data_IF_514049885020
#
_entry.id   IF_514049885020
#
_cell.length_a   1.000
_cell.length_b   1.000
_cell.length_c   1.000
_cell.angle_alpha   90.00
_cell.angle_beta   90.00
_cell.angle_gamma   90.00
#
_symmetry.space_group_name_H-M   'P 1'
#
loop_
_entity.id
_entity.type
_entity.pdbx_description
1 polymer ?
#
# COMPACT_ATOMS: atom_id res chain seq x y z
N UNK A 1 -34.04 16.52 -29.68
CA UNK A 1 -32.97 14.98 -30.32
C UNK A 1 -31.76 15.63 -29.87
N UNK A 2 -31.69 14.56 -29.10
CA UNK A 2 -29.76 14.77 -29.08
C UNK A 2 -29.24 13.80 -30.72
N UNK A 3 -27.81 14.73 -30.75
CA UNK A 3 -27.41 14.38 -32.31
C UNK A 3 -25.96 13.48 -32.04
N UNK A 4 -26.02 12.36 -32.96
CA UNK A 4 -25.22 11.83 -32.39
C UNK A 4 -23.91 11.03 -33.70
N UNK A 5 -23.06 11.50 -33.54
CA UNK A 5 -21.99 10.92 -34.53
C UNK A 5 -21.32 9.52 -34.55
N UNK A 6 -21.39 8.63 -35.82
CA UNK A 6 -20.71 7.37 -35.14
C UNK A 6 -20.05 6.92 -36.46
N UNK A 7 -18.81 7.62 -35.51
CA UNK A 7 -17.33 7.11 -36.94
C UNK A 7 -16.54 5.55 -36.28
N UNK A 8 -16.01 4.82 -37.34
CA UNK A 8 -14.80 4.43 -36.57
C UNK A 8 -13.34 4.73 -36.05
N UNK A 9 -13.21 5.91 -36.99
CA UNK A 9 -12.07 6.61 -36.87
C UNK A 9 -12.29 8.03 -36.82
N UNK A 10 -11.04 9.05 -35.52
CA UNK A 10 -11.94 10.55 -36.16
C UNK A 10 -10.08 11.43 -36.08
N UNK A 11 -9.97 11.46 -36.83
CA UNK A 11 -8.53 12.29 -37.56
C UNK A 11 -8.35 13.28 -38.26
N UNK A 12 -7.60 14.31 -38.40
CA UNK A 12 -7.65 15.16 -38.80
C UNK A 12 -7.26 15.02 -40.34
N UNK A 13 -7.42 16.07 -40.97
CA UNK A 13 -7.46 16.09 -42.90
C UNK A 13 -6.36 15.48 -42.93
N UNK A 14 -5.21 15.77 -42.37
CA UNK A 14 -3.94 15.57 -43.05
C UNK A 14 -3.24 14.34 -42.08
N UNK A 15 -3.77 13.77 -40.84
CA UNK A 15 -3.70 12.34 -40.36
C UNK A 15 -2.23 12.79 -39.36
N UNK A 16 -1.87 13.88 -39.26
CA UNK A 16 -0.67 14.15 -38.01
C UNK A 16 -1.12 15.04 -37.21
N UNK A 17 -2.29 15.45 -37.03
CA UNK A 17 -2.81 16.29 -36.08
C UNK A 17 -3.38 15.61 -34.94
N UNK A 18 -3.61 16.50 -33.43
CA UNK A 18 -4.61 16.12 -33.02
C UNK A 18 -5.95 16.52 -31.95
N UNK A 19 -6.96 15.69 -32.34
CA UNK A 19 -8.11 15.94 -32.41
C UNK A 19 -8.36 16.07 -30.60
N UNK A 20 -8.95 17.56 -30.31
CA UNK A 20 -8.96 17.92 -28.86
C UNK A 20 -10.78 17.38 -28.38
N UNK A 21 -10.58 16.76 -27.72
CA UNK A 21 -12.20 16.71 -27.53
C UNK A 21 -12.45 17.44 -25.96
N UNK A 22 -13.22 18.71 -26.48
CA UNK A 22 -13.47 19.56 -25.41
C UNK A 22 -14.28 18.91 -24.42
N UNK A 23 -15.62 18.10 -24.69
CA UNK A 23 -15.85 17.47 -23.22
C UNK A 23 -15.63 16.34 -22.81
N UNK A 24 -15.04 15.70 -21.86
CA UNK A 24 -14.96 14.61 -21.44
C UNK A 24 -15.19 13.27 -21.74
N UNK A 25 -14.23 12.91 -22.30
CA UNK A 25 -14.42 11.04 -22.28
C UNK A 25 -15.55 10.32 -21.22
N UNK A 26 -16.89 10.97 -21.34
CA UNK A 26 -17.80 10.54 -20.16
C UNK A 26 -17.76 8.51 -20.90
N UNK A 27 -17.25 7.71 -19.85
CA UNK A 27 -17.46 6.02 -20.44
C UNK A 27 -15.64 5.51 -20.33
N UNK A 28 -14.81 6.33 -20.15
CA UNK A 28 -13.85 5.75 -19.97
C UNK A 28 -13.90 4.79 -18.63
N UNK A 29 -13.50 3.41 -18.47
CA UNK A 29 -13.92 3.24 -17.23
C UNK A 29 -12.76 2.18 -17.30
N UNK A 30 -12.56 1.64 -16.20
CA UNK A 30 -10.98 1.41 -15.69
C UNK A 30 -9.90 0.18 -17.27
N UNK A 31 -11.35 -0.70 -17.78
CA UNK A 31 -11.41 -1.69 -18.82
C UNK A 31 -10.38 -1.07 -19.96
N UNK A 32 -10.87 0.55 -20.15
CA UNK A 32 -10.39 1.10 -21.19
C UNK A 32 -9.51 2.12 -20.95
N UNK A 33 -8.29 1.68 -20.08
CA UNK A 33 -7.18 2.20 -19.63
C UNK A 33 -6.40 1.71 -20.54
N UNK A 34 -5.18 1.85 -21.02
CA UNK A 34 -3.70 1.16 -21.05
C UNK A 34 -3.04 0.37 -20.12
N UNK A 35 -3.04 -0.76 -20.42
CA UNK A 35 -1.95 -1.59 -19.22
C UNK A 35 -1.21 -0.91 -18.86
N UNK A 36 -0.80 -1.20 -17.38
CA UNK A 36 -0.01 -0.19 -16.22
C UNK A 36 -0.57 1.01 -15.93
N UNK A 37 -1.89 1.84 -16.29
CA UNK A 37 -2.59 2.66 -15.54
C UNK A 37 -2.79 3.00 -14.44
N UNK A 38 -2.76 3.46 -13.71
CA UNK A 38 -3.46 3.74 -12.08
C UNK A 38 -4.70 4.51 -12.24
N UNK A 39 -5.52 2.87 -12.01
CA UNK A 39 -7.01 2.95 -12.06
C UNK A 39 -7.86 3.81 -10.38
N UNK A 40 -7.15 3.46 -9.79
CA UNK A 40 -7.57 4.02 -8.85
C UNK A 40 -6.44 4.05 -7.36
N UNK A 41 -6.52 4.73 -6.49
CA UNK A 41 -5.43 5.02 -5.23
C UNK A 41 -6.19 5.31 -3.40
N UNK A 42 -5.97 4.41 -2.78
CA UNK A 42 -6.73 4.28 -1.48
C UNK A 42 -5.26 4.69 -0.38
N UNK A 43 -5.55 4.87 0.33
CA UNK A 43 -4.32 5.06 1.35
C UNK A 43 -4.99 5.27 2.71
N UNK A 44 -4.76 4.37 3.94
CA UNK A 44 -4.18 4.99 5.18
C UNK A 44 -3.17 5.49 5.70
N UNK A 45 -3.51 6.64 6.72
CA UNK A 45 -2.60 7.13 7.46
C UNK A 45 -2.68 6.92 8.89
N UNK A 46 -1.89 5.76 9.82
CA UNK A 46 -1.91 5.61 10.78
C UNK A 46 -1.44 6.51 11.90
N UNK A 47 -1.35 7.00 12.73
CA UNK A 47 -0.90 7.61 14.16
C UNK A 47 -1.39 7.23 15.26
N UNK A 48 -1.57 6.16 15.44
CA UNK A 48 -1.74 5.63 16.76
C UNK A 48 -0.65 5.19 17.66
N UNK A 49 0.00 5.00 18.23
CA UNK A 49 0.68 5.03 19.23
C UNK A 49 0.46 3.33 19.22
N UNK A 50 1.30 2.30 19.25
CA UNK A 50 1.23 0.80 19.32
C UNK A 50 2.57 -0.22 20.09
N UNK A 51 2.38 -0.06 21.27
CA UNK A 51 3.27 -1.28 21.61
C UNK A 51 3.44 -2.59 21.61
N UNK A 52 4.28 -3.35 21.75
CA UNK A 52 4.11 -4.74 21.11
C UNK A 52 5.03 -5.17 21.73
N UNK A 53 5.32 -5.83 23.05
CA UNK A 53 5.96 -6.18 23.85
C UNK A 53 6.13 -8.04 23.89
N UNK A 54 7.23 -8.30 23.68
CA UNK A 54 7.87 -9.83 24.06
C UNK A 54 7.28 -10.88 23.04
N UNK A 55 6.47 -10.22 21.72
CA UNK A 55 6.43 -11.09 20.74
C UNK A 55 6.78 -11.72 19.77
N UNK A 56 7.47 -12.87 19.94
CA UNK A 56 7.98 -14.39 18.87
C UNK A 56 6.99 -14.33 18.11
N UNK A 57 5.46 -13.95 18.17
CA UNK A 57 4.72 -14.44 17.27
C UNK A 57 4.47 -13.04 16.43
N UNK A 58 3.75 -13.22 15.39
CA UNK A 58 3.46 -12.08 14.40
C UNK A 58 1.89 -11.36 14.94
N UNK A 59 2.23 -10.57 14.87
CA UNK A 59 1.14 -9.03 15.40
C UNK A 59 0.26 -8.67 14.43
N UNK A 60 -0.77 -7.99 14.56
CA UNK A 60 -1.10 -7.31 14.00
C UNK A 60 -0.37 -5.30 13.85
N UNK A 61 -0.34 -4.43 13.09
CA UNK A 61 0.33 -3.39 13.27
C UNK A 61 -0.52 -2.32 13.28
N UNK A 62 -1.60 -2.29 12.96
CA UNK A 62 -2.75 -1.50 13.00
C UNK A 62 -2.69 -1.33 11.44
N UNK A 63 -1.15 -1.35 10.76
CA UNK A 63 -1.34 -0.82 9.27
C UNK A 63 -2.25 -2.13 8.58
N UNK A 64 -3.11 -0.95 7.94
CA UNK A 64 -4.30 -2.12 7.29
C UNK A 64 -5.31 -1.34 6.04
N UNK A 65 -5.60 -1.58 4.77
CA UNK A 65 -5.77 -1.03 4.00
C UNK A 65 -6.51 -1.79 2.97
N UNK A 66 -8.14 -1.51 2.39
CA UNK A 66 -8.60 -2.58 1.67
C UNK A 66 -8.80 -1.97 0.29
N UNK A 67 -9.11 -2.85 -0.88
CA UNK A 67 -9.08 -2.14 -2.01
C UNK A 67 -9.81 -3.32 -2.86
N UNK A 68 -11.09 -2.52 -3.68
CA UNK A 68 -11.69 -3.39 -4.47
C UNK A 68 -11.56 -3.42 -5.81
N UNK A 69 -10.90 -4.39 -6.52
CA UNK A 69 -10.37 -4.28 -7.83
C UNK A 69 -11.38 -4.06 -9.03
N UNK A 70 -11.29 -3.46 -9.73
CA UNK A 70 -11.97 -3.35 -10.85
C UNK A 70 -12.02 -4.29 -12.18
N UNK A 71 -10.92 -5.58 -12.14
CA UNK A 71 -10.83 -6.50 -13.06
C UNK A 71 -10.25 -7.47 -12.02
N UNK A 72 -10.22 -8.19 -12.35
CA UNK A 72 -9.31 -10.01 -11.74
C UNK A 72 -8.08 -9.80 -12.37
N UNK A 73 -7.58 -8.99 -13.87
CA UNK A 73 -6.03 -8.89 -14.63
C UNK A 73 -5.19 -8.51 -13.58
N UNK A 74 -6.15 -6.80 -13.11
CA UNK A 74 -5.66 -5.62 -12.50
C UNK A 74 -4.61 -6.09 -11.36
N UNK A 75 -4.06 -5.71 -11.44
CA UNK A 75 -2.52 -5.89 -9.92
C UNK A 75 -3.20 -4.91 -9.22
N UNK A 76 -2.38 -5.05 -8.05
CA UNK A 76 -2.38 -3.67 -6.49
C UNK A 76 -0.66 -3.57 -6.45
N UNK A 77 -0.39 -2.40 -6.36
CA UNK A 77 0.73 -2.01 -5.87
C UNK A 77 0.47 -1.45 -4.75
N UNK A 78 1.36 -2.45 -3.25
CA UNK A 78 1.24 -1.83 -2.28
C UNK A 78 2.29 -1.36 -1.59
N UNK A 79 2.41 0.24 -1.04
CA UNK A 79 3.77 0.72 -1.02
C UNK A 79 2.70 1.52 0.91
N UNK A 80 4.13 0.99 1.85
CA UNK A 80 4.19 1.04 2.92
C UNK A 80 5.51 2.36 3.54
N UNK A 81 4.39 2.71 4.34
CA UNK A 81 5.89 3.57 5.40
C UNK A 81 6.01 3.48 6.56
N UNK A 82 6.39 2.47 7.36
CA UNK A 82 6.36 2.58 8.74
C UNK A 82 7.36 3.00 9.86
N UNK A 83 6.75 4.25 10.93
CA UNK A 83 7.81 4.76 11.74
C UNK A 83 7.74 3.23 13.00
N UNK A 84 9.17 2.84 12.82
CA UNK A 84 9.26 2.07 14.25
C UNK A 84 10.00 2.72 15.29
N UNK A 85 10.18 2.03 16.49
CA UNK A 85 11.04 2.34 17.68
C UNK A 85 11.20 0.91 18.30
N UNK A 86 12.29 1.02 19.11
CA UNK A 86 12.41 0.16 20.16
C UNK A 86 12.94 0.95 21.67
N UNK A 87 12.98 0.12 22.43
CA UNK A 87 12.87 0.96 23.69
C UNK A 87 14.03 -0.06 24.52
N UNK A 88 14.97 -1.02 24.06
CA UNK A 88 15.95 -2.05 24.69
C UNK A 88 16.76 -1.78 24.89
N UNK A 89 17.69 -2.31 25.26
CA UNK A 89 19.25 -2.05 25.86
C UNK A 89 19.81 -3.33 25.01
N UNK A 90 18.63 -3.98 24.87
CA UNK A 90 19.26 -5.54 24.05
C UNK A 90 19.35 -5.41 22.26
N UNK A 91 20.43 -6.14 21.83
CA UNK A 91 19.41 -6.45 20.35
C UNK A 91 18.51 -6.73 20.01
N UNK A 92 17.90 -6.08 19.29
CA UNK A 92 16.23 -6.13 18.61
C UNK A 92 16.25 -6.74 17.20
N UNK A 93 15.88 -7.68 16.68
CA UNK A 93 15.26 -8.05 15.56
C UNK A 93 14.15 -7.69 14.99
N UNK A 94 13.57 -6.75 14.07
CA UNK A 94 12.16 -6.78 13.84
C UNK A 94 12.02 -7.65 12.50
N UNK A 95 10.97 -8.22 12.21
CA UNK A 95 11.05 -9.23 11.41
C UNK A 95 9.08 -8.82 11.04
N UNK A 96 8.74 -8.41 9.67
CA UNK A 96 7.54 -8.30 9.08
C UNK A 96 6.83 -8.82 7.99
N UNK A 97 5.74 -9.43 7.61
CA UNK A 97 5.34 -9.97 6.48
C UNK A 97 3.68 -9.10 5.99
N UNK A 98 3.81 -9.04 5.05
CA UNK A 98 2.13 -8.06 4.58
C UNK A 98 1.66 -9.46 4.11
N UNK A 99 0.51 -9.14 4.49
CA UNK A 99 -0.50 -10.55 4.14
C UNK A 99 -2.11 -9.46 2.82
N UNK A 100 -2.31 -10.46 2.64
CA UNK A 100 -3.64 -10.09 1.69
C UNK A 100 -4.68 -11.24 2.01
N UNK A 101 -5.77 -10.55 2.86
CA UNK A 101 -6.49 -11.27 3.33
C UNK A 101 -6.00 -12.28 5.17
N UNK A 102 -5.97 -13.48 4.64
CA UNK A 102 -5.40 -14.14 5.60
C UNK A 102 -4.24 -14.72 5.05
N UNK A 103 -3.31 -14.71 3.53
CA UNK A 103 -2.73 -15.15 3.17
C UNK A 103 -1.14 -14.24 3.08
N UNK A 104 -0.12 -14.42 3.54
CA UNK A 104 1.19 -14.07 3.41
C UNK A 104 1.43 -13.91 2.08
N UNK A 105 1.58 -12.80 1.50
CA UNK A 105 1.97 -12.67 0.28
C UNK A 105 3.83 -12.28 0.04
N UNK A 106 4.15 -11.90 1.10
CA UNK A 106 5.68 -11.27 1.00
C UNK A 106 5.96 -11.28 2.85
N UNK A 107 7.18 -11.77 3.06
CA UNK A 107 8.04 -12.18 4.22
C UNK A 107 9.09 -10.77 3.98
N UNK A 108 9.55 -10.20 5.16
CA UNK A 108 10.35 -9.24 5.14
C UNK A 108 10.95 -9.20 6.39
N UNK A 109 12.29 -9.84 6.17
CA UNK A 109 13.51 -9.81 6.94
C UNK A 109 13.97 -8.96 7.53
N UNK A 110 14.05 -8.38 8.68
CA UNK A 110 15.50 -7.56 9.46
C UNK A 110 14.53 -6.25 8.92
N UNK A 111 13.76 -5.99 9.18
CA UNK A 111 13.52 -4.89 8.75
C UNK A 111 13.80 -3.38 9.53
N UNK A 112 14.47 -4.42 11.34
CA UNK A 112 14.94 -3.07 11.93
C UNK A 112 15.71 -4.11 12.91
N UNK A 113 16.86 -3.80 12.87
CA UNK A 113 18.04 -4.66 14.23
C UNK A 113 18.71 -2.93 14.74
N UNK A 114 18.51 -3.53 15.96
CA UNK A 114 18.87 -2.51 16.87
C UNK A 114 20.42 -3.55 17.38
N UNK A 115 21.34 -2.58 18.12
CA UNK A 115 22.32 -3.27 19.07
C UNK A 115 22.80 -1.93 20.16
N UNK A 116 21.89 -2.61 21.06
CA UNK A 116 21.99 -1.77 22.69
C UNK A 116 21.53 -0.71 22.79
N UNK A 117 20.98 0.14 22.06
CA UNK A 117 20.10 1.64 22.60
C UNK A 117 18.67 1.48 21.77
N UNK A 118 18.07 2.54 22.17
CA UNK A 118 16.46 2.83 21.53
C UNK A 118 16.70 3.49 20.90
N UNK A 119 16.33 2.75 19.32
CA UNK A 119 16.84 3.44 17.76
C UNK A 119 15.10 3.74 17.09
N UNK A 120 15.20 4.34 16.86
CA UNK A 120 13.58 5.37 15.79
C UNK A 120 14.17 5.04 14.42
N UNK A 121 13.62 4.56 13.48
CA UNK A 121 13.97 3.87 12.36
C UNK A 121 12.66 4.05 11.64
N UNK A 122 12.98 4.63 10.12
CA UNK A 122 11.61 4.42 9.32
C UNK A 122 12.00 3.30 8.03
N UNK A 123 10.93 2.13 8.13
CA UNK A 123 10.99 1.46 6.98
C UNK A 123 9.92 1.10 6.09
N UNK A 124 10.01 1.22 4.73
CA UNK A 124 9.39 1.82 3.43
C UNK A 124 10.07 0.38 2.40
N UNK A 125 8.62 -0.62 2.00
CA UNK A 125 8.85 -1.16 1.09
C UNK A 125 7.35 -1.32 0.34
N UNK A 126 7.63 -1.89 -1.07
CA UNK A 126 6.75 -1.76 -2.57
C UNK A 126 6.14 -3.28 -2.33
N UNK A 127 5.46 -3.60 -3.16
CA UNK A 127 5.23 -5.06 -3.82
C UNK A 127 4.09 -4.70 -4.57
N UNK A 128 4.50 -5.60 -5.72
CA UNK A 128 3.42 -5.97 -7.17
C UNK A 128 2.62 -6.73 -6.48
N UNK A 129 1.24 -7.16 -6.65
CA UNK A 129 0.46 -8.64 -5.99
C UNK A 129 -0.52 -8.15 -7.37
N UNK A 130 -0.68 -9.51 -7.62
CA UNK A 130 -1.88 -9.88 -8.21
C UNK A 130 -3.53 -10.65 -7.62
N UNK A 131 -3.65 -10.18 -6.90
CA UNK A 131 -4.43 -10.87 -6.32
C UNK A 131 -5.78 -11.76 -7.11
N UNK A 132 -5.90 -10.95 -8.38
CA UNK A 132 -6.97 -12.77 -9.40
C UNK A 132 -7.92 -12.45 -8.64
N UNK A 133 -8.59 -11.49 -8.28
CA UNK A 133 -10.24 -11.14 -7.67
C UNK A 133 -10.79 -9.84 -7.78
N UNK A 134 -12.37 -9.42 -7.89
CA UNK A 134 -12.85 -8.50 -8.15
C UNK A 134 -13.46 -8.08 -6.89
N UNK A 135 -13.40 -8.87 -5.25
CA UNK A 135 -13.45 -9.16 -4.40
C UNK A 135 -12.87 -7.95 -3.93
N UNK A 136 -13.44 -7.32 -2.66
CA UNK A 136 -12.15 -6.38 -1.46
C UNK A 136 -11.18 -7.20 -1.08
N UNK A 137 -10.09 -6.83 -1.37
CA UNK A 137 -8.93 -7.26 -0.57
C UNK A 137 -8.32 -6.46 0.07
N UNK A 138 -8.20 -6.58 1.59
CA UNK A 138 -7.72 -6.38 2.53
C UNK A 138 -6.03 -6.39 2.54
N UNK A 139 -5.37 -5.71 2.60
CA UNK A 139 -3.91 -5.82 3.12
C UNK A 139 -3.58 -5.16 4.36
N UNK A 140 -2.33 -6.04 5.37
CA UNK A 140 -2.47 -5.80 6.41
C UNK A 140 -0.73 -5.66 6.46
N UNK A 141 0.19 -5.45 7.47
CA UNK A 141 1.35 -4.96 8.15
C UNK A 141 1.24 -6.00 9.06
N UNK A 142 2.08 -7.22 9.65
CA UNK A 142 2.19 -8.05 10.60
C UNK A 142 3.61 -8.02 10.94
N UNK A 143 3.85 -8.02 12.33
CA UNK A 143 5.24 -7.96 12.78
C UNK A 143 5.31 -8.53 14.11
N UNK A 144 6.46 -8.98 14.11
CA UNK A 144 7.20 -9.94 15.41
C UNK A 144 9.06 -9.30 15.79
N UNK A 145 9.12 -9.68 17.30
CA UNK A 145 10.43 -9.16 17.48
C UNK A 145 10.83 -10.79 17.62
N UNK A 146 12.74 -10.58 17.64
CA UNK A 146 13.42 -12.01 17.94
C UNK A 146 12.86 -11.81 20.19
N UNK A 147 12.76 -12.57 20.54
CA UNK A 147 12.87 -13.33 21.97
C UNK A 147 13.12 -11.76 22.77
N UNK A 148 11.92 -11.40 23.78
CA UNK A 148 12.19 -10.24 24.21
C UNK A 148 12.35 -8.67 23.79
N UNK A 149 11.91 -8.77 22.51
CA UNK A 149 11.87 -7.38 21.39
C UNK A 149 10.95 -6.69 22.15
N UNK A 150 10.94 -5.52 22.47
CA UNK A 150 10.14 -4.54 22.51
C UNK A 150 9.87 -3.35 21.32
N UNK A 151 9.12 -3.95 20.59
CA UNK A 151 9.00 -2.35 19.57
C UNK A 151 7.81 -1.72 19.50
N UNK A 152 7.88 -0.37 18.69
CA UNK A 152 6.75 0.70 18.95
C UNK A 152 6.29 0.89 17.45
N UNK A 153 5.32 1.40 17.37
CA UNK A 153 4.63 1.70 15.95
C UNK A 153 4.15 2.89 16.14
N UNK A 154 4.81 4.06 15.69
CA UNK A 154 4.17 5.60 15.68
C UNK A 154 4.57 6.32 16.80
N UNK A 155 5.66 5.61 17.41
CA UNK A 155 6.43 6.23 18.48
C UNK A 155 7.53 7.78 18.48
N UNK A 156 6.73 8.70 19.32
CA UNK A 156 7.27 9.61 19.35
C UNK A 156 7.63 10.06 21.38
N UNK A 157 8.79 10.28 21.45
CA UNK A 157 9.15 10.80 22.68
C UNK A 157 8.30 11.67 23.70
N UNK A 158 7.13 12.17 23.74
CA UNK A 158 5.88 12.83 24.31
C UNK A 158 5.17 13.79 23.53
N UNK A 159 4.28 13.44 23.80
CA UNK A 159 2.99 14.46 23.50
C UNK A 159 2.54 14.80 22.09
N UNK A 160 3.65 14.89 21.08
CA UNK A 160 2.45 14.72 19.71
C UNK A 160 2.63 13.93 18.69
N UNK A 161 1.34 13.59 18.44
CA UNK A 161 0.66 12.88 17.50
C UNK A 161 1.31 13.31 15.74
N UNK A 162 2.47 13.89 15.62
CA UNK A 162 3.51 14.01 14.42
C UNK A 162 4.03 12.67 13.66
N UNK A 163 4.30 11.45 14.53
CA UNK A 163 4.69 9.91 14.08
C UNK A 163 3.25 9.51 13.32
N UNK A 164 4.00 9.58 11.82
CA UNK A 164 2.44 8.20 11.41
C UNK A 164 3.17 7.28 10.24
N UNK A 165 2.38 6.81 10.44
CA UNK A 165 2.87 5.07 9.33
C UNK A 165 1.86 5.48 7.82
N UNK A 166 2.16 4.82 7.01
CA UNK A 166 1.27 4.95 5.73
C UNK A 166 1.39 3.58 5.09
N UNK A 167 -0.09 3.34 4.55
CA UNK A 167 -0.09 2.46 3.21
C UNK A 167 -0.98 2.88 2.27
N UNK A 168 -0.26 3.19 1.56
CA UNK A 168 -1.30 3.51 -0.18
C UNK A 168 -1.13 2.06 -1.09
N UNK A 169 -2.33 2.20 -1.51
CA UNK A 169 -3.04 0.70 -2.58
C UNK A 169 -2.85 1.55 -3.89
N UNK A 170 -2.97 1.10 -5.17
CA UNK A 170 -2.38 1.53 -6.22
C UNK A 170 -3.35 0.01 -7.08
N UNK A 171 -4.30 0.62 -7.66
CA UNK A 171 -4.96 -0.59 -8.45
C UNK A 171 -4.46 -0.11 -10.14
N UNK A 172 -3.25 -1.15 -10.81
CA UNK A 172 -2.54 -1.14 -11.99
C UNK A 172 -3.42 -1.77 -13.14
N UNK A 173 -3.84 -1.39 -14.42
CA UNK A 173 -4.59 -2.27 -15.31
C UNK A 173 -3.01 -3.14 -15.52
N UNK A 174 -3.95 -4.29 -16.02
CA UNK A 174 -3.44 -5.50 -16.46
C UNK A 174 -3.86 -5.85 -17.56
#
# INVERSE_FOLDING_TARGET
MASKIKVDQLETADGTGTIALQNQLSGMTGVSMPTGSVLQVVQQVHHTFTQINNSSSYVDTGLTQAITPSSSSNKILVVFSIQLGTNSTSSQNIQARLLAGSTVIRMLDNIHNSVSHALEAQASFQYLHSPSTTSAVTYKLQMKGTSSAHFRINNYNSSANEACSTMTLMEIAG
#
